data_IF_413996941932
#
_entry.id   IF_413996941932
#
_cell.length_a   1.000
_cell.length_b   1.000
_cell.length_c   1.000
_cell.angle_alpha   90.00
_cell.angle_beta   90.00
_cell.angle_gamma   90.00
#
_symmetry.space_group_name_H-M   'P 1'
#
loop_
_entity.id
_entity.type
_entity.pdbx_description
1 polymer ?
#
# COMPACT_ATOMS: atom_id res chain seq x y z
N UNK A 1 -4.85 56.00 -17.45
CA UNK A 1 -5.13 55.21 -16.33
C UNK A 1 -6.33 54.54 -15.30
N UNK A 2 -6.51 53.42 -15.21
CA UNK A 2 -7.79 52.85 -14.86
C UNK A 2 -8.67 52.56 -15.86
N UNK A 3 -8.50 51.16 -15.49
CA UNK A 3 -10.12 50.04 -15.24
C UNK A 3 -9.02 48.71 -15.08
N UNK A 4 -9.12 48.89 -14.05
CA UNK A 4 -9.53 47.05 -13.75
C UNK A 4 -10.37 46.44 -14.06
N UNK A 5 -10.39 45.30 -13.81
CA UNK A 5 -11.15 43.88 -14.49
C UNK A 5 -10.82 43.19 -14.00
N UNK A 6 -11.59 42.76 -12.79
CA UNK A 6 -11.71 41.78 -12.03
C UNK A 6 -12.30 40.96 -13.04
N UNK A 7 -11.95 39.50 -12.79
CA UNK A 7 -13.25 38.46 -12.93
C UNK A 7 -12.65 37.32 -13.71
N UNK A 8 -12.31 35.98 -13.74
CA UNK A 8 -12.63 35.08 -12.32
C UNK A 8 -11.51 34.05 -12.25
N UNK A 9 -11.33 33.81 -10.65
CA UNK A 9 -10.24 32.80 -10.66
C UNK A 9 -11.51 31.57 -10.85
N UNK A 10 -11.60 30.71 -11.65
CA UNK A 10 -12.37 29.33 -11.34
C UNK A 10 -11.80 28.61 -10.33
N UNK A 11 -12.12 28.56 -9.01
CA UNK A 11 -12.02 27.99 -8.15
C UNK A 11 -12.55 26.06 -8.79
N UNK A 12 -11.58 25.90 -9.37
CA UNK A 12 -11.31 24.08 -9.48
C UNK A 12 -11.09 23.80 -7.86
N UNK A 13 -12.01 23.54 -7.26
CA UNK A 13 -12.00 22.79 -5.95
C UNK A 13 -11.52 21.53 -6.78
N UNK A 14 -10.74 21.08 -6.19
CA UNK A 14 -10.34 19.30 -6.48
C UNK A 14 -10.92 18.79 -5.32
N UNK A 15 -11.52 17.94 -5.21
CA UNK A 15 -12.40 17.24 -4.36
C UNK A 15 -11.94 16.19 -3.91
N UNK A 16 -10.39 16.21 -3.76
CA UNK A 16 -9.53 15.27 -3.29
C UNK A 16 -10.22 14.38 -2.57
N UNK A 17 -10.50 13.39 -2.38
CA UNK A 17 -11.03 12.74 -1.60
C UNK A 17 -11.02 12.65 -0.13
N UNK A 18 -11.92 12.20 1.02
CA UNK A 18 -11.55 11.81 1.95
C UNK A 18 -11.48 10.26 2.19
N UNK A 19 -10.21 10.62 1.98
CA UNK A 19 -9.24 9.28 1.66
C UNK A 19 -9.30 8.21 2.46
N UNK A 20 -10.48 7.39 3.09
CA UNK A 20 -10.47 6.31 3.86
C UNK A 20 -9.23 5.14 3.25
N UNK A 21 -8.51 5.35 2.31
CA UNK A 21 -7.75 4.47 1.29
C UNK A 21 -6.07 4.36 2.37
N UNK A 22 -5.90 3.71 3.16
CA UNK A 22 -3.93 3.87 3.54
C UNK A 22 -3.42 3.25 2.81
N UNK A 23 -2.04 3.15 3.33
CA UNK A 23 -0.99 2.82 2.49
C UNK A 23 -0.19 2.00 3.39
N UNK A 24 0.29 0.98 3.12
CA UNK A 24 1.43 0.48 4.25
C UNK A 24 2.91 -0.55 3.21
N UNK A 25 3.63 -0.53 3.95
CA UNK A 25 4.43 -1.35 3.42
C UNK A 25 4.99 -2.46 4.03
N UNK A 26 4.92 -3.80 3.59
CA UNK A 26 5.19 -4.84 4.58
C UNK A 26 6.66 -5.55 3.66
N UNK A 27 7.76 -6.07 4.58
CA UNK A 27 9.03 -6.90 4.47
C UNK A 27 8.42 -8.06 5.02
N UNK A 28 8.67 -8.60 3.70
CA UNK A 28 8.15 -9.94 3.73
C UNK A 28 9.60 -11.22 3.60
N UNK A 29 9.29 -12.04 4.57
CA UNK A 29 10.52 -13.15 4.56
C UNK A 29 10.49 -14.56 4.12
N UNK A 30 11.15 -15.04 4.18
CA UNK A 30 10.86 -16.95 3.42
C UNK A 30 10.61 -17.11 2.04
N UNK A 31 11.27 -16.02 1.13
CA UNK A 31 10.65 -15.95 0.21
C UNK A 31 11.80 -16.80 -0.72
N UNK A 32 11.63 -18.26 -0.18
CA UNK A 32 13.04 -18.86 -0.61
C UNK A 32 12.84 -19.76 -1.97
N UNK A 33 11.85 -19.65 -2.74
CA UNK A 33 11.67 -20.10 -4.08
C UNK A 33 10.60 -19.15 -4.53
N UNK A 34 11.33 -18.97 -6.38
CA UNK A 34 10.15 -18.57 -7.57
C UNK A 34 9.24 -18.67 -7.50
N UNK A 35 8.17 -19.02 -6.85
CA UNK A 35 6.68 -18.90 -6.78
C UNK A 35 6.39 -18.50 -5.41
N UNK A 36 7.05 -18.54 -3.69
CA UNK A 36 6.85 -18.08 -2.93
C UNK A 36 6.26 -16.70 -2.79
N UNK A 37 6.38 -15.55 -3.81
CA UNK A 37 6.15 -14.47 -3.64
C UNK A 37 4.76 -14.46 -4.25
N UNK A 38 4.69 -15.42 -5.37
CA UNK A 38 2.63 -15.30 -5.91
C UNK A 38 2.20 -15.90 -4.86
N UNK A 39 2.69 -16.97 -3.97
CA UNK A 39 1.77 -17.14 -2.81
C UNK A 39 1.49 -16.41 -2.14
N UNK A 40 2.26 -15.47 -1.72
CA UNK A 40 2.03 -13.64 -0.28
C UNK A 40 1.08 -12.88 -1.21
N UNK A 41 1.08 -13.04 -2.84
CA UNK A 41 0.84 -11.69 -3.05
C UNK A 41 -0.95 -12.60 -3.34
N UNK A 42 -0.99 -13.69 -3.95
CA UNK A 42 -2.49 -14.41 -4.03
C UNK A 42 -3.29 -14.01 -2.10
N UNK A 43 -2.74 -14.20 -1.00
CA UNK A 43 -3.08 -14.03 0.09
C UNK A 43 -3.31 -12.95 0.06
N UNK A 44 -2.75 -11.85 0.05
CA UNK A 44 -3.02 -10.49 -0.25
C UNK A 44 -4.63 -9.82 -0.71
N UNK A 45 -3.99 -10.09 -1.87
CA UNK A 45 -5.42 -10.44 -2.98
C UNK A 45 -6.67 -10.75 -2.33
N UNK A 46 -6.72 -11.57 -1.76
CA UNK A 46 -8.43 -12.17 -0.90
C UNK A 46 -8.24 -11.22 0.20
N UNK A 47 -7.69 -10.56 0.88
CA UNK A 47 -8.05 -9.35 1.48
C UNK A 47 -9.18 -8.41 0.94
N UNK A 48 -10.66 -8.47 1.35
CA UNK A 48 -10.95 -7.08 0.60
C UNK A 48 -10.75 -6.07 0.88
N UNK A 49 -11.02 -5.21 -0.47
CA UNK A 49 -10.09 -3.91 -0.08
C UNK A 49 -8.95 -3.69 -0.56
N UNK A 50 -8.20 -4.35 -0.47
CA UNK A 50 -6.59 -4.73 -0.64
C UNK A 50 -6.14 -5.12 -2.13
N UNK A 51 -5.34 -4.10 -2.73
CA UNK A 51 -4.58 -3.47 -3.37
C UNK A 51 -2.82 -3.71 -3.35
N UNK A 52 -1.99 -4.93 -4.09
CA UNK A 52 -0.90 -4.47 -4.33
C UNK A 52 -0.43 -3.56 -5.93
N UNK A 53 -0.06 -2.60 -5.00
CA UNK A 53 0.36 -1.09 -5.71
C UNK A 53 1.64 -1.28 -6.26
N UNK A 54 2.88 -2.11 -5.30
CA UNK A 54 4.00 -2.33 -5.88
C UNK A 54 4.36 -4.09 -5.08
N UNK A 55 5.73 -4.36 -6.03
CA UNK A 55 6.40 -5.62 -5.83
C UNK A 55 7.83 -5.41 -5.57
N UNK A 56 9.04 -4.98 -4.83
CA UNK A 56 10.25 -5.19 -4.98
C UNK A 56 10.80 -6.44 -4.06
N UNK A 57 11.34 -7.22 -5.29
CA UNK A 57 12.24 -8.90 -4.48
C UNK A 57 13.55 -7.74 -3.74
N UNK A 58 14.24 -8.43 -2.52
CA UNK A 58 15.18 -7.75 -2.10
C UNK A 58 16.29 -8.64 -2.79
N UNK A 59 17.18 -8.76 -2.29
CA UNK A 59 19.07 -9.66 -2.53
C UNK A 59 18.64 -10.43 -1.96
N UNK A 60 18.06 -10.74 -1.16
CA UNK A 60 17.65 -12.36 -0.26
C UNK A 60 16.59 -12.90 -0.31
N UNK A 61 16.32 -13.91 0.74
CA UNK A 61 14.95 -14.58 0.49
C UNK A 61 14.10 -13.77 1.06
N UNK A 62 13.69 -12.52 0.52
CA UNK A 62 12.95 -11.54 1.10
C UNK A 62 12.29 -10.62 -0.35
N UNK A 63 11.66 -9.74 0.34
CA UNK A 63 11.20 -8.77 -0.17
C UNK A 63 9.98 -7.66 0.04
N UNK A 64 9.68 -6.32 -0.63
CA UNK A 64 8.76 -5.40 0.32
C UNK A 64 7.16 -5.12 -0.55
N UNK A 65 6.04 -5.65 0.23
CA UNK A 65 5.02 -5.58 -0.63
C UNK A 65 4.27 -3.36 -0.18
N UNK A 66 4.61 -2.92 -1.04
CA UNK A 66 3.33 -1.48 -1.02
C UNK A 66 1.74 -2.16 -1.42
N UNK A 67 1.27 -1.79 -0.30
CA UNK A 67 -0.33 -1.83 -0.28
C UNK A 67 -0.77 -0.63 -0.21
N UNK A 68 -2.19 -0.94 -1.00
CA UNK A 68 -2.99 0.19 -0.83
C UNK A 68 -4.37 -0.93 -0.10
N UNK A 69 -5.43 -0.11 0.76
CA UNK A 69 -6.64 -0.89 1.03
C UNK A 69 -7.35 0.32 1.97
N UNK A 70 -8.68 0.07 2.50
CA UNK A 70 -9.69 0.80 3.00
C UNK A 70 -9.41 0.84 4.55
N UNK A 71 -8.72 1.86 5.21
CA UNK A 71 -8.77 1.25 6.77
C UNK A 71 -9.57 1.21 7.55
N UNK A 72 -10.57 1.45 7.01
CA UNK A 72 -12.46 0.74 7.78
C UNK A 72 -12.46 -0.20 7.60
N UNK A 73 -12.00 -0.94 7.11
CA UNK A 73 -12.21 -2.51 6.43
C UNK A 73 -10.76 -3.31 6.92
N UNK A 74 -9.73 -3.03 6.89
CA UNK A 74 -8.38 -3.66 7.28
C UNK A 74 -7.65 -2.99 7.97
N UNK A 75 -6.81 -3.23 8.23
CA UNK A 75 -5.60 -2.68 9.06
C UNK A 75 -3.80 -3.29 8.98
N UNK A 76 -2.66 -2.70 9.05
CA UNK A 76 -1.49 -3.45 8.58
C UNK A 76 -1.35 -4.20 9.51
N UNK A 77 -2.05 -4.57 10.71
CA UNK A 77 -1.32 -6.02 12.19
C UNK A 77 -2.42 -7.03 11.00
N UNK A 78 -3.81 -7.19 10.31
CA UNK A 78 -4.55 -8.32 10.04
C UNK A 78 -4.05 -8.33 8.68
N UNK A 79 -3.02 -7.39 7.81
CA UNK A 79 -2.23 -7.92 6.62
C UNK A 79 -1.18 -8.53 6.81
N UNK A 80 -0.14 -8.64 7.60
CA UNK A 80 0.59 -8.92 8.68
C UNK A 80 0.55 -10.72 8.81
N UNK A 81 -0.92 -10.73 9.85
CA UNK A 81 -1.14 -12.00 10.02
C UNK A 81 -1.64 -12.75 8.26
N UNK A 82 -2.19 -12.25 8.14
CA UNK A 82 -2.83 -12.63 6.48
C UNK A 82 -1.06 -13.36 5.82
N UNK A 83 -0.06 -12.42 5.83
CA UNK A 83 1.05 -13.37 5.46
C UNK A 83 1.75 -14.74 6.28
N UNK A 84 1.51 -14.19 7.41
CA UNK A 84 1.89 -14.99 8.12
C UNK A 84 0.84 -16.34 8.69
N UNK A 85 -0.47 -16.25 7.99
CA UNK A 85 -1.35 -17.67 7.88
C UNK A 85 -1.00 -18.41 6.83
N UNK A 86 -0.08 -18.07 5.46
CA UNK A 86 0.14 -18.57 4.73
C UNK A 86 2.16 -18.60 4.58
N UNK A 87 2.58 -18.43 5.96
CA UNK A 87 3.97 -19.30 6.23
C UNK A 87 4.81 -18.17 6.25
N UNK A 88 4.87 -17.19 5.98
CA UNK A 88 5.87 -16.38 5.90
C UNK A 88 5.97 -15.43 6.75
N UNK A 89 6.83 -14.80 7.16
CA UNK A 89 7.35 -13.81 8.13
C UNK A 89 7.07 -12.10 7.41
N UNK A 90 6.76 -11.55 8.26
CA UNK A 90 5.85 -10.18 7.81
C UNK A 90 6.02 -9.16 9.05
N UNK A 91 6.58 -7.61 8.53
CA UNK A 91 6.76 -6.97 9.86
C UNK A 91 6.74 -5.57 8.88
N UNK A 92 6.09 -4.57 9.43
CA UNK A 92 5.89 -3.11 8.60
C UNK A 92 7.26 -2.47 8.43
N UNK A 93 7.67 -1.83 7.53
CA UNK A 93 8.65 -0.64 7.33
C UNK A 93 7.99 0.38 7.22
N UNK A 94 8.76 1.25 8.30
CA UNK A 94 8.45 2.75 8.37
C UNK A 94 9.08 2.95 6.91
N UNK A 95 8.10 4.05 6.63
CA UNK A 95 8.15 4.85 5.21
C UNK A 95 9.79 6.14 5.79
N UNK A 96 10.26 5.85 6.91
CA UNK A 96 10.82 6.64 7.32
C UNK A 96 12.89 6.10 6.66
N UNK A 97 12.56 6.10 5.40
CA UNK A 97 13.89 5.53 4.87
C UNK A 97 14.86 7.13 4.35
N UNK A 98 15.96 7.30 4.92
CA UNK A 98 16.65 8.94 4.87
C UNK A 98 17.28 8.59 3.13
#
# INVERSE_FOLDING_TARGET
MKRILLAAILLVVPAVALAEEAQTRLHVTGLTCPSCSYIVATALKRVDTVEIAEFVEGDAEDGIYVLHYDDSVTDPDALIATVSGVGYGATLVDGSGS
#
